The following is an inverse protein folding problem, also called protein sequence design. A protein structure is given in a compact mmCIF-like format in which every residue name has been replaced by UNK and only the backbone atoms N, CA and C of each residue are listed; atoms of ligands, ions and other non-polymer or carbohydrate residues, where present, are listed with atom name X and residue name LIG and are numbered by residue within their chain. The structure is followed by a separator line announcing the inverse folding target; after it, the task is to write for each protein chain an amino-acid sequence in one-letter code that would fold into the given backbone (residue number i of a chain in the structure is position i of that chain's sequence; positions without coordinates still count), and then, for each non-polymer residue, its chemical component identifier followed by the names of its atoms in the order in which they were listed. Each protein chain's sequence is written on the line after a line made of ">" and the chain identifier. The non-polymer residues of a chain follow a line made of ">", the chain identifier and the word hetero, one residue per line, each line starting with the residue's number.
data_IF_032605678782
#
_entry.id   IF_032605678782
#
_cell.length_a   1.000
_cell.length_b   1.000
_cell.length_c   1.000
_cell.angle_alpha   90.00
_cell.angle_beta   90.00
_cell.angle_gamma   90.00
#
_symmetry.space_group_name_H-M   'P 1'
#
loop_
_entity.id
_entity.type
_entity.pdbx_description
1 polymer ?
2 water ?
#
# COMPACT_ATOMS: atom_id res chain seq x y z
N UNK A 1 34.72 6.56 28.03
CA UNK A 1 34.12 5.99 29.27
C UNK A 1 33.10 4.92 28.93
N UNK A 2 32.55 4.30 29.96
CA UNK A 2 31.54 3.27 29.77
C UNK A 2 30.18 3.90 29.49
N UNK A 3 30.01 5.15 29.91
CA UNK A 3 28.75 5.85 29.67
C UNK A 3 28.69 6.30 28.22
N UNK A 4 29.85 6.69 27.68
CA UNK A 4 29.95 7.14 26.30
C UNK A 4 29.77 5.96 25.35
N UNK A 5 30.25 4.79 25.77
CA UNK A 5 30.14 3.58 24.97
C UNK A 5 28.68 3.13 24.98
N UNK A 6 28.01 3.30 26.12
CA UNK A 6 26.61 2.92 26.23
C UNK A 6 25.77 3.84 25.35
N UNK A 7 26.11 5.13 25.38
CA UNK A 7 25.41 6.14 24.60
C UNK A 7 25.52 5.90 23.09
N UNK A 8 26.72 5.55 22.63
CA UNK A 8 26.94 5.30 21.21
C UNK A 8 26.15 4.07 20.77
N UNK A 9 26.12 3.04 21.62
CA UNK A 9 25.38 1.81 21.33
C UNK A 9 23.89 2.12 21.21
N UNK A 10 23.38 2.94 22.14
CA UNK A 10 21.97 3.31 22.12
C UNK A 10 21.69 4.12 20.85
N UNK A 11 22.63 4.98 20.48
CA UNK A 11 22.48 5.80 19.28
C UNK A 11 22.32 4.89 18.06
N UNK A 12 23.16 3.86 17.97
CA UNK A 12 23.09 2.95 16.84
C UNK A 12 21.77 2.20 16.80
N UNK A 13 21.24 1.82 17.97
CA UNK A 13 19.96 1.12 18.04
C UNK A 13 18.86 2.05 17.53
N UNK A 14 18.91 3.30 17.96
CA UNK A 14 17.92 4.29 17.54
C UNK A 14 17.91 4.43 16.02
N UNK A 15 19.09 4.54 15.42
CA UNK A 15 19.19 4.69 13.98
C UNK A 15 18.65 3.45 13.26
N UNK A 16 19.07 2.28 13.72
CA UNK A 16 18.63 1.03 13.11
C UNK A 16 17.11 0.85 13.26
N UNK A 17 16.58 1.18 14.43
CA UNK A 17 15.14 1.03 14.62
C UNK A 17 14.32 2.00 13.78
N UNK A 18 14.82 3.22 13.58
CA UNK A 18 14.10 4.21 12.78
C UNK A 18 14.03 3.73 11.34
N UNK A 19 15.15 3.22 10.84
CA UNK A 19 15.23 2.72 9.47
C UNK A 19 14.28 1.52 9.31
N UNK A 20 14.32 0.60 10.26
CA UNK A 20 13.46 -0.57 10.20
C UNK A 20 11.98 -0.18 10.21
N UNK A 21 11.62 0.76 11.09
CA UNK A 21 10.24 1.21 11.19
C UNK A 21 9.77 1.80 9.87
N UNK A 22 10.60 2.63 9.25
CA UNK A 22 10.21 3.22 7.98
C UNK A 22 10.02 2.15 6.91
N UNK A 23 10.86 1.12 6.93
CA UNK A 23 10.75 0.04 5.96
C UNK A 23 9.43 -0.70 6.17
N UNK A 24 9.07 -0.89 7.43
CA UNK A 24 7.83 -1.57 7.77
C UNK A 24 6.61 -0.79 7.32
N UNK A 25 6.62 0.52 7.58
CA UNK A 25 5.53 1.39 7.21
C UNK A 25 5.39 1.44 5.69
N UNK A 26 6.53 1.50 4.99
CA UNK A 26 6.50 1.54 3.53
C UNK A 26 5.94 0.23 2.98
N UNK A 27 6.35 -0.89 3.57
CA UNK A 27 5.87 -2.20 3.14
C UNK A 27 4.36 -2.29 3.29
N UNK A 28 3.83 -1.79 4.40
CA UNK A 28 2.40 -1.82 4.63
C UNK A 28 1.68 -0.88 3.66
N UNK A 29 2.27 0.28 3.40
CA UNK A 29 1.67 1.24 2.48
C UNK A 29 1.54 0.59 1.10
N UNK A 30 2.58 -0.12 0.68
CA UNK A 30 2.56 -0.78 -0.63
C UNK A 30 1.49 -1.86 -0.69
N UNK A 31 1.35 -2.64 0.38
CA UNK A 31 0.35 -3.70 0.41
C UNK A 31 -1.03 -3.08 0.29
N UNK A 32 -1.26 -2.02 1.04
CA UNK A 32 -2.56 -1.36 1.00
C UNK A 32 -2.86 -0.73 -0.35
N UNK A 33 -1.84 -0.14 -0.98
CA UNK A 33 -2.02 0.49 -2.29
C UNK A 33 -2.42 -0.54 -3.33
N UNK A 34 -1.82 -1.72 -3.25
CA UNK A 34 -2.10 -2.80 -4.18
C UNK A 34 -3.52 -3.32 -4.00
N UNK A 35 -3.94 -3.48 -2.74
CA UNK A 35 -5.30 -3.93 -2.47
C UNK A 35 -6.25 -2.93 -3.10
N UNK A 36 -5.96 -1.64 -2.89
CA UNK A 36 -6.79 -0.58 -3.43
C UNK A 36 -6.82 -0.55 -4.95
N UNK A 37 -5.65 -0.63 -5.58
CA UNK A 37 -5.59 -0.60 -7.05
C UNK A 37 -6.39 -1.75 -7.66
N UNK A 38 -6.32 -2.91 -7.03
CA UNK A 38 -7.06 -4.08 -7.50
C UNK A 38 -8.56 -3.82 -7.46
N UNK A 39 -9.03 -3.25 -6.36
CA UNK A 39 -10.45 -2.96 -6.19
C UNK A 39 -10.93 -1.92 -7.20
N UNK A 40 -10.13 -0.88 -7.41
CA UNK A 40 -10.48 0.18 -8.35
C UNK A 40 -10.55 -0.33 -9.80
N UNK A 41 -9.59 -1.17 -10.18
CA UNK A 41 -9.58 -1.72 -11.52
C UNK A 41 -10.75 -2.68 -11.72
N UNK A 42 -11.07 -3.44 -10.68
CA UNK A 42 -12.18 -4.38 -10.75
C UNK A 42 -13.49 -3.61 -10.89
N UNK A 43 -13.60 -2.49 -10.19
CA UNK A 43 -14.81 -1.68 -10.25
C UNK A 43 -14.96 -1.10 -11.65
N UNK A 44 -13.86 -0.63 -12.23
CA UNK A 44 -13.90 -0.06 -13.57
C UNK A 44 -14.32 -1.12 -14.58
N UNK A 45 -13.79 -2.33 -14.43
CA UNK A 45 -14.15 -3.43 -15.33
C UNK A 45 -15.65 -3.70 -15.25
N UNK A 46 -16.19 -3.67 -14.04
CA UNK A 46 -17.61 -3.91 -13.84
C UNK A 46 -18.43 -2.83 -14.56
N UNK A 47 -17.98 -1.58 -14.49
CA UNK A 47 -18.70 -0.48 -15.16
C UNK A 47 -18.63 -0.67 -16.67
N UNK A 48 -17.48 -1.11 -17.16
CA UNK A 48 -17.35 -1.33 -18.60
C UNK A 48 -18.35 -2.40 -19.04
N UNK A 49 -18.40 -3.52 -18.33
CA UNK A 49 -19.32 -4.60 -18.66
C UNK A 49 -20.78 -4.17 -18.54
N UNK A 50 -21.07 -3.34 -17.54
CA UNK A 50 -22.43 -2.86 -17.32
C UNK A 50 -22.89 -1.98 -18.48
N UNK A 51 -22.00 -1.14 -18.98
CA UNK A 51 -22.37 -0.28 -20.10
C UNK A 51 -22.65 -1.11 -21.35
N UNK A 52 -21.86 -2.15 -21.57
CA UNK A 52 -22.06 -3.00 -22.74
C UNK A 52 -23.41 -3.71 -22.63
N UNK A 53 -23.73 -4.17 -21.43
CA UNK A 53 -25.00 -4.84 -21.18
C UNK A 53 -26.16 -3.88 -21.45
N UNK A 54 -26.07 -2.67 -20.91
CA UNK A 54 -27.11 -1.66 -21.11
C UNK A 54 -27.27 -1.33 -22.59
N UNK A 55 -26.16 -1.23 -23.30
CA UNK A 55 -26.21 -0.92 -24.73
C UNK A 55 -26.94 -2.04 -25.47
N UNK A 56 -26.63 -3.28 -25.11
CA UNK A 56 -27.29 -4.42 -25.75
C UNK A 56 -28.78 -4.42 -25.45
N UNK A 57 -29.14 -4.08 -24.21
CA UNK A 57 -30.55 -4.05 -23.82
C UNK A 57 -31.32 -3.06 -24.68
N UNK A 58 -30.76 -1.86 -24.85
CA UNK A 58 -31.40 -0.82 -25.65
C UNK A 58 -31.57 -1.22 -27.11
N UNK A 59 -30.58 -1.92 -27.65
CA UNK A 59 -30.63 -2.35 -29.05
C UNK A 59 -31.66 -3.44 -29.34
N UNK A 60 -32.03 -4.22 -28.32
CA UNK A 60 -33.01 -5.29 -28.52
C UNK A 60 -34.36 -5.00 -27.87
N UNK A 61 -34.63 -3.74 -27.55
CA UNK A 61 -35.89 -3.40 -26.91
C UNK A 61 -37.07 -3.41 -27.88
#
# INVERSE_FOLDING_TARGET
>A
TDQLKKAKAEAQVIIEQANKRRSQILDEAKAEAEQERTKIVAQAQAEIEAERKRAREELRK
#
